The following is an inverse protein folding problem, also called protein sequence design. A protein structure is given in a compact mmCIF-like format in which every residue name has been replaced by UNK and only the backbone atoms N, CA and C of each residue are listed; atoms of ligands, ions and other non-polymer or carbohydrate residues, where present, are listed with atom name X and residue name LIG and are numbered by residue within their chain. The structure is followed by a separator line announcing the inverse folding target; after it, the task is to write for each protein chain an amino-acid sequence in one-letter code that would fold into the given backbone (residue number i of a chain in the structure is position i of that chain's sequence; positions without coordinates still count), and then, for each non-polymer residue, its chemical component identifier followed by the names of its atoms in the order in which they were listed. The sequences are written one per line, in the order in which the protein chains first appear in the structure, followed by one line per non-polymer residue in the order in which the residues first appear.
data_IF_209827496154
#
_entry.id   IF_209827496154
#
_cell.length_a   1.000
_cell.length_b   1.000
_cell.length_c   1.000
_cell.angle_alpha   90.00
_cell.angle_beta   90.00
_cell.angle_gamma   90.00
#
_symmetry.space_group_name_H-M   'P 1'
#
loop_
_entity.id
_entity.type
_entity.pdbx_description
1 polymer ?
#
# COMPACT_ATOMS: atom_id res chain seq x y z
N UNK A 1 50.40 2.73 -3.61
CA UNK A 1 49.14 3.24 -3.08
C UNK A 1 47.18 3.40 -4.16
N UNK A 2 46.97 2.78 -3.82
CA UNK A 2 46.16 2.68 -4.46
C UNK A 2 44.63 3.34 -3.80
N UNK A 3 44.12 3.59 -4.87
CA UNK A 3 42.91 4.71 -4.95
C UNK A 3 41.64 3.98 -4.51
N UNK A 4 41.05 4.54 -3.11
CA UNK A 4 39.64 4.15 -3.03
C UNK A 4 38.60 3.69 -4.23
N UNK A 5 37.93 2.89 -4.54
CA UNK A 5 37.04 2.75 -5.43
C UNK A 5 35.68 3.54 -3.99
N UNK A 6 35.24 4.55 -4.84
CA UNK A 6 33.86 5.39 -4.58
C UNK A 6 33.35 4.18 -4.35
N UNK A 7 32.58 3.56 -3.02
CA UNK A 7 31.22 2.88 -3.10
C UNK A 7 30.58 4.38 -3.89
N UNK A 8 29.81 3.82 -4.58
CA UNK A 8 27.90 4.60 -4.93
C UNK A 8 27.36 4.21 -3.55
N UNK A 9 26.96 5.06 -2.88
CA UNK A 9 26.07 5.34 -2.03
C UNK A 9 24.66 4.66 -2.65
N UNK A 10 24.68 3.13 -2.14
CA UNK A 10 23.20 2.72 -2.36
C UNK A 10 21.89 3.43 -2.23
N UNK A 11 21.49 4.24 -3.39
CA UNK A 11 20.36 5.48 -3.07
C UNK A 11 19.29 4.00 -2.57
N UNK A 12 19.13 3.96 -0.69
CA UNK A 12 17.76 3.96 -0.04
C UNK A 12 16.80 4.64 -0.83
N UNK A 13 15.65 3.78 -1.22
CA UNK A 13 14.54 3.64 -1.69
C UNK A 13 14.34 4.79 -0.32
N UNK A 14 13.54 6.23 0.12
CA UNK A 14 13.23 7.04 1.22
C UNK A 14 12.24 6.25 0.97
N UNK A 15 11.42 5.52 2.35
CA UNK A 15 10.43 5.88 3.11
C UNK A 15 9.19 4.31 2.56
N UNK A 16 10.10 3.19 2.60
CA UNK A 16 9.11 2.16 3.00
C UNK A 16 8.74 2.00 4.26
N UNK A 17 8.27 2.83 5.10
CA UNK A 17 8.06 2.32 6.19
C UNK A 17 6.20 2.21 6.08
N UNK A 18 6.45 0.50 6.34
CA UNK A 18 5.01 -0.26 5.99
C UNK A 18 4.11 0.54 7.38
N UNK A 19 4.39 1.16 7.29
CA UNK A 19 3.48 2.34 9.49
C UNK A 19 1.70 2.26 8.48
N UNK A 20 1.36 1.30 9.45
CA UNK A 20 -0.17 1.25 9.00
C UNK A 20 -0.54 2.90 9.46
N UNK A 21 -1.83 3.59 8.72
CA UNK A 21 -1.53 4.52 8.97
C UNK A 21 -2.77 4.35 10.71
N UNK A 22 -1.83 4.62 11.70
CA UNK A 22 -2.22 4.65 12.53
C UNK A 22 -2.61 6.54 13.15
N UNK A 23 -3.83 7.24 13.09
CA UNK A 23 -4.37 8.17 13.80
C UNK A 23 -4.13 8.10 15.12
N UNK A 24 -3.46 8.90 15.37
CA UNK A 24 -3.27 9.23 16.90
C UNK A 24 -4.79 9.97 17.47
N UNK A 25 -5.08 10.14 18.94
CA UNK A 25 -6.38 10.10 19.37
C UNK A 25 -6.80 11.52 19.11
N UNK A 26 -5.91 12.61 18.99
CA UNK A 26 -6.21 13.99 18.70
C UNK A 26 -6.45 14.14 17.02
N UNK A 27 -6.35 13.08 15.93
CA UNK A 27 -6.46 12.95 14.45
C UNK A 27 -8.08 12.69 15.05
N UNK A 28 -8.39 10.95 15.25
CA UNK A 28 -9.38 10.89 15.41
C UNK A 28 -10.89 11.96 15.90
N UNK A 29 -10.46 12.53 16.96
CA UNK A 29 -10.91 13.79 17.38
C UNK A 29 -11.48 14.72 16.56
N UNK A 30 -10.57 14.84 15.93
CA UNK A 30 -10.50 16.05 14.60
C UNK A 30 -11.49 15.91 13.41
N UNK A 31 -11.33 14.21 12.94
CA UNK A 31 -12.47 13.67 12.00
C UNK A 31 -13.79 13.48 12.68
N UNK A 32 -13.76 13.24 13.98
CA UNK A 32 -15.01 12.96 14.52
C UNK A 32 -15.78 14.54 14.86
N UNK A 33 -14.74 15.51 14.66
CA UNK A 33 -15.67 16.96 14.75
C UNK A 33 -15.96 16.98 13.33
N UNK A 34 -15.63 16.75 12.79
CA UNK A 34 -15.92 16.95 11.25
C UNK A 34 -16.80 16.88 10.99
N UNK A 35 -17.43 15.32 11.00
CA UNK A 35 -18.95 14.78 11.16
C UNK A 35 -19.43 15.13 12.05
N UNK A 36 -18.97 15.53 13.11
CA UNK A 36 -20.73 15.80 14.40
C UNK A 36 -21.09 14.06 14.91
N UNK A 37 -20.35 13.61 14.49
CA UNK A 37 -20.51 12.02 15.20
C UNK A 37 -19.16 11.57 15.72
N UNK A 38 -19.54 10.32 16.59
CA UNK A 38 -18.12 9.59 17.24
C UNK A 38 -18.24 8.24 16.24
N UNK A 39 -16.93 7.75 15.95
CA UNK A 39 -16.87 6.88 15.09
C UNK A 39 -16.60 5.63 16.07
N UNK A 40 -16.94 4.57 15.98
CA UNK A 40 -16.60 3.50 16.27
C UNK A 40 -15.54 3.03 16.17
N UNK A 41 -15.07 1.69 17.20
CA UNK A 41 -13.18 1.73 16.89
C UNK A 41 -12.89 0.65 15.64
N UNK A 42 -14.22 -0.17 15.48
CA UNK A 42 -14.49 -1.21 14.31
C UNK A 42 -14.54 -0.60 13.37
N UNK A 43 -14.93 1.01 12.91
CA UNK A 43 -15.44 1.81 11.51
C UNK A 43 -13.78 2.20 11.50
N UNK A 44 -13.17 2.92 12.60
CA UNK A 44 -11.81 3.31 12.56
C UNK A 44 -10.89 2.75 11.79
N UNK A 45 -10.66 0.96 12.36
CA UNK A 45 -9.90 0.19 11.62
C UNK A 45 -10.02 0.36 10.36
N UNK A 46 -11.34 0.16 10.02
CA UNK A 46 -11.70 -0.14 8.32
C UNK A 46 -11.23 1.46 7.58
N UNK A 47 -11.43 2.60 8.46
CA UNK A 47 -11.24 3.81 8.09
C UNK A 47 -9.47 3.83 7.59
N UNK A 48 -8.96 3.26 8.60
CA UNK A 48 -7.62 3.14 8.40
C UNK A 48 -7.07 2.09 7.56
N UNK A 49 -7.36 0.88 7.02
CA UNK A 49 -6.99 -0.04 6.29
C UNK A 49 -7.05 0.64 4.41
N UNK A 50 -8.41 1.37 4.50
CA UNK A 50 -8.83 2.37 3.50
C UNK A 50 -8.05 3.15 2.91
N UNK A 51 -6.98 3.97 4.16
CA UNK A 51 -6.06 4.97 4.25
C UNK A 51 -5.16 4.17 3.95
N UNK A 52 -4.37 3.20 3.93
CA UNK A 52 -3.38 2.24 4.01
C UNK A 52 -3.45 1.78 2.67
N UNK A 53 -4.63 0.96 2.16
CA UNK A 53 -4.49 0.85 0.75
C UNK A 53 -4.51 1.77 -0.34
N UNK A 54 -5.75 3.22 -0.22
CA UNK A 54 -5.08 4.22 -0.60
C UNK A 54 -3.63 4.75 -0.74
N UNK A 55 -2.87 4.90 0.47
CA UNK A 55 -1.30 5.03 0.16
C UNK A 55 -0.41 4.34 -0.67
N UNK A 56 -0.50 3.21 -0.41
CA UNK A 56 -0.26 1.84 -1.63
C UNK A 56 -0.61 2.44 -3.29
N UNK A 57 -1.90 2.83 -3.15
CA UNK A 57 -2.18 2.51 -4.71
C UNK A 57 -1.58 3.70 -5.24
N UNK A 58 -2.17 4.87 -4.50
CA UNK A 58 -1.21 6.19 -4.96
C UNK A 58 0.51 6.26 -5.08
N UNK A 59 0.87 5.70 -4.69
CA UNK A 59 2.69 5.45 -5.14
C UNK A 59 2.45 4.66 -6.45
N UNK A 60 1.87 3.46 -6.09
CA UNK A 60 1.64 2.93 -7.47
C UNK A 60 1.37 3.81 -8.59
N UNK A 61 0.71 5.14 -8.76
CA UNK A 61 -0.16 5.65 -9.24
C UNK A 61 0.84 6.78 -9.80
N UNK A 62 1.36 7.15 -8.65
CA UNK A 62 2.55 7.92 -9.28
C UNK A 62 4.04 7.06 -10.03
N UNK A 63 4.24 5.87 -9.70
CA UNK A 63 5.29 5.23 -10.32
C UNK A 63 4.56 4.55 -11.55
N UNK A 64 3.67 5.06 -12.26
CA UNK A 64 2.67 4.70 -13.46
C UNK A 64 4.10 5.02 -14.29
N UNK A 65 4.45 5.86 -14.68
CA UNK A 65 5.68 6.09 -15.67
C UNK A 65 6.73 4.95 -15.65
N UNK A 66 6.89 4.54 -14.70
CA UNK A 66 7.78 3.20 -14.37
C UNK A 66 7.23 1.83 -14.34
N UNK A 67 5.95 1.48 -14.90
CA UNK A 67 5.46 0.47 -15.03
C UNK A 67 6.40 -0.77 -15.66
N UNK A 68 7.34 -0.38 -17.14
CA UNK A 68 8.00 -1.23 -17.86
C UNK A 68 8.93 -1.77 -16.83
N UNK A 69 9.89 -0.68 -16.22
CA UNK A 69 10.75 -1.32 -15.11
C UNK A 69 10.50 -1.97 -13.96
N UNK A 70 9.42 -1.64 -13.45
CA UNK A 70 8.70 -2.61 -12.42
C UNK A 70 8.60 -3.97 -12.99
N UNK A 71 8.16 -4.18 -14.38
CA UNK A 71 7.81 -5.45 -15.33
C UNK A 71 9.22 -6.10 -14.64
N UNK A 72 9.92 -5.46 -15.78
CA UNK A 72 11.59 -5.94 -15.71
C UNK A 72 12.12 -6.47 -14.66
N UNK A 73 12.14 -6.08 -13.55
CA UNK A 73 12.18 -6.13 -12.09
C UNK A 73 11.50 -7.27 -11.46
N UNK A 74 10.06 -7.28 -11.94
CA UNK A 74 9.47 -8.63 -10.94
C UNK A 74 10.04 -9.69 -12.34
N UNK A 75 10.22 -9.31 -13.49
CA UNK A 75 10.32 -10.94 -14.27
C UNK A 75 11.83 -10.95 -13.80
N UNK A 76 12.39 -10.23 -13.63
CA UNK A 76 13.98 -10.46 -13.16
C UNK A 76 14.25 -11.15 -11.49
N UNK A 77 13.29 -11.21 -10.83
CA UNK A 77 12.80 -11.39 -9.25
C UNK A 77 12.31 -12.74 -9.78
N UNK A 78 11.61 -12.95 -10.39
CA UNK A 78 10.84 -14.65 -10.79
C UNK A 78 11.82 -15.38 -11.29
N UNK A 79 13.04 -15.11 -12.30
CA UNK A 79 13.92 -16.08 -12.41
C UNK A 79 14.90 -16.34 -11.53
N UNK A 80 14.76 -15.01 -10.37
CA UNK A 80 16.37 -15.27 -9.09
C UNK A 80 15.51 -16.38 -8.33
N UNK A 81 14.09 -16.04 -8.30
CA UNK A 81 13.43 -17.25 -7.06
C UNK A 81 13.57 -18.38 -7.68
N UNK A 82 13.12 -18.91 -8.95
CA UNK A 82 13.46 -19.86 -9.54
C UNK A 82 14.93 -20.37 -9.43
N UNK A 83 15.50 -19.85 -10.03
CA UNK A 83 17.26 -20.16 -9.65
C UNK A 83 17.61 -20.56 -8.00
N UNK A 84 17.12 -20.01 -7.13
CA UNK A 84 17.26 -20.47 -5.85
C UNK A 84 16.47 -21.52 -5.38
N UNK A 85 15.11 -21.75 -6.10
CA UNK A 85 14.68 -22.79 -5.80
C UNK A 85 15.74 -24.15 -6.27
N UNK A 86 15.51 -24.17 -7.70
CA UNK A 86 16.25 -24.96 -8.22
C UNK A 86 17.66 -25.55 -7.82
N UNK A 87 18.24 -24.29 -6.35
CA UNK A 87 19.70 -24.54 -6.12
C UNK A 87 19.51 -25.51 -5.00
N UNK A 88 18.25 -25.25 -4.27
CA UNK A 88 17.89 -25.62 -2.77
C UNK A 88 17.55 -26.86 -2.68
N UNK A 89 16.27 -27.00 -4.44
CA UNK A 89 15.80 -28.18 -4.07
C UNK A 89 16.67 -29.37 -5.31
N UNK A 90 17.09 -28.77 -5.47
CA UNK A 90 18.19 -29.53 -6.28
C UNK A 90 18.89 -31.09 -5.27
N UNK A 91 18.98 -32.41 -5.72
CA UNK A 91 19.80 -33.74 -5.31
C UNK A 91 21.22 -33.80 -5.22
N UNK A 92 21.80 -33.18 -4.60
CA UNK A 92 23.25 -33.19 -4.41
C UNK A 92 23.99 -34.50 -4.89
N UNK A 93 24.73 -33.96 -5.67
CA UNK A 93 25.80 -35.12 -6.11
C UNK A 93 25.96 -36.00 -4.51
N UNK A 94 25.82 -37.14 -5.28
CA UNK A 94 26.77 -38.51 -3.80
C UNK A 94 27.87 -37.74 -2.91
N UNK A 95 28.56 -37.57 -4.02
CA UNK A 95 30.41 -37.11 -3.30
C UNK A 95 30.30 -35.97 -2.28
N UNK A 96 29.25 -34.84 -2.98
CA UNK A 96 29.24 -33.25 -2.22
C UNK A 96 28.01 -33.28 -0.85
N UNK A 97 27.50 -34.63 -1.02
CA UNK A 97 26.00 -34.45 -0.22
C UNK A 97 25.86 -33.74 1.08
N UNK A 98 27.07 -33.98 1.56
CA UNK A 98 26.75 -33.83 3.33
C UNK A 98 27.78 -32.07 3.14
N UNK A 99 28.60 -31.88 2.26
CA UNK A 99 28.79 -30.60 2.01
C UNK A 99 28.07 -29.56 1.82
N UNK A 100 26.94 -30.07 1.40
CA UNK A 100 25.86 -28.78 0.78
C UNK A 100 24.49 -29.41 1.66
N UNK A 101 24.33 -30.30 2.49
CA UNK A 101 23.57 -30.01 3.21
C UNK A 101 24.14 -29.49 4.61
N UNK A 102 25.52 -29.52 4.67
CA UNK A 102 26.41 -28.57 5.85
C UNK A 102 26.01 -27.00 5.21
N UNK A 103 26.09 -26.89 4.49
CA UNK A 103 26.13 -25.24 3.62
C UNK A 103 24.76 -24.62 4.08
N UNK A 104 23.95 -25.39 3.62
CA UNK A 104 22.40 -25.33 3.56
C UNK A 104 22.32 -24.87 5.28
N UNK A 105 22.54 -26.02 5.77
CA UNK A 105 22.36 -25.52 7.21
C UNK A 105 22.89 -24.68 8.16
N UNK A 106 23.89 -24.32 7.76
CA UNK A 106 24.42 -22.90 8.08
C UNK A 106 24.02 -21.69 7.13
N UNK A 107 23.34 -21.64 6.46
CA UNK A 107 22.18 -20.94 5.51
C UNK A 107 21.01 -20.44 6.71
N UNK A 108 20.47 -21.60 6.85
CA UNK A 108 19.41 -21.68 7.47
C UNK A 108 19.64 -21.07 9.22
N UNK A 109 20.54 -21.62 9.81
CA UNK A 109 20.92 -21.05 11.02
C UNK A 109 21.17 -19.47 11.19
N UNK A 110 22.27 -19.06 9.95
CA UNK A 110 22.11 -17.81 10.26
C UNK A 110 20.66 -16.77 9.95
N UNK A 111 19.74 -17.03 9.23
CA UNK A 111 18.51 -16.50 8.32
C UNK A 111 18.15 -16.56 9.52
N UNK A 112 17.87 -17.94 10.53
CA UNK A 112 16.37 -17.62 11.86
C UNK A 112 17.29 -16.50 12.98
N UNK A 113 18.69 -16.17 12.64
CA UNK A 113 19.16 -15.19 13.56
C UNK A 113 18.64 -13.97 13.04
N UNK A 114 18.79 -13.67 12.05
CA UNK A 114 18.60 -12.42 11.56
C UNK A 114 16.83 -12.21 11.45
N UNK A 115 15.91 -13.00 11.45
CA UNK A 115 15.16 -13.30 11.19
C UNK A 115 14.23 -12.85 12.84
N UNK A 116 14.71 -13.51 13.76
CA UNK A 116 14.27 -13.92 15.63
C UNK A 116 14.83 -11.93 16.15
N UNK A 117 15.66 -11.25 15.30
CA UNK A 117 16.38 -10.15 15.49
C UNK A 117 15.59 -8.94 14.76
N UNK A 118 14.85 -9.54 14.08
CA UNK A 118 13.69 -8.65 13.34
C UNK A 118 12.24 -8.76 13.95
N UNK A 119 12.13 -9.47 15.05
CA UNK A 119 11.03 -9.83 15.52
C UNK A 119 10.02 -11.14 15.45
N UNK A 120 10.70 -11.72 14.32
CA UNK A 120 9.82 -13.17 13.97
C UNK A 120 9.70 -13.91 15.33
N UNK A 121 8.90 -14.18 15.72
CA UNK A 121 9.23 -15.28 17.19
C UNK A 121 9.10 -16.51 16.69
N UNK A 122 8.58 -17.27 15.28
CA UNK A 122 9.00 -18.66 14.71
C UNK A 122 10.04 -19.01 14.11
N UNK A 123 10.84 -19.43 13.98
CA UNK A 123 11.85 -20.66 12.55
C UNK A 123 10.72 -20.60 11.92
N UNK A 124 11.16 -19.76 10.79
CA UNK A 124 10.79 -19.80 9.31
C UNK A 124 11.47 -21.01 8.76
N UNK A 125 10.69 -22.25 8.07
CA UNK A 125 11.66 -23.10 7.46
C UNK A 125 11.90 -21.80 5.89
N UNK A 126 13.02 -22.10 5.90
CA UNK A 126 13.69 -21.53 4.35
C UNK A 126 13.25 -22.36 3.40
N UNK A 127 13.02 -23.83 2.90
CA UNK A 127 12.22 -24.26 2.32
C UNK A 127 11.00 -23.57 1.78
N UNK A 128 10.33 -23.32 3.27
CA UNK A 128 8.89 -22.45 2.67
C UNK A 128 8.89 -21.40 2.18
N UNK A 129 9.68 -20.11 2.86
CA UNK A 129 10.49 -18.96 2.36
C UNK A 129 10.53 -19.00 1.10
N UNK A 130 11.66 -20.23 0.19
CA UNK A 130 11.92 -20.16 -0.91
C UNK A 130 11.34 -21.01 -1.69
N UNK A 131 10.17 -21.68 -1.63
CA UNK A 131 8.88 -21.88 -2.62
C UNK A 131 8.49 -21.25 -2.65
N UNK A 132 7.71 -20.13 -1.56
CA UNK A 132 6.74 -19.21 -1.76
C UNK A 132 7.19 -18.22 -2.29
N UNK A 133 8.28 -17.47 -2.75
CA UNK A 133 8.82 -16.28 -3.07
C UNK A 133 8.38 -15.94 -4.74
N UNK A 134 8.04 -17.40 -5.48
CA UNK A 134 8.12 -17.35 -6.66
C UNK A 134 6.26 -17.22 -6.40
N UNK A 135 5.72 -17.85 -5.86
CA UNK A 135 4.36 -17.92 -5.74
C UNK A 135 3.95 -16.23 -5.21
N UNK A 136 4.17 -15.61 -4.60
CA UNK A 136 4.29 -14.42 -3.97
C UNK A 136 4.45 -13.37 -4.94
N UNK A 137 5.65 -13.74 -6.24
CA UNK A 137 6.23 -12.98 -6.95
C UNK A 137 4.70 -13.11 -8.10
N UNK A 138 4.57 -14.08 -8.34
CA UNK A 138 3.32 -14.34 -9.54
C UNK A 138 2.12 -13.84 -8.99
N UNK A 139 1.35 -14.07 -7.91
CA UNK A 139 0.29 -13.04 -7.22
C UNK A 139 0.41 -11.75 -7.18
N UNK A 140 1.86 -11.01 -7.49
CA UNK A 140 1.68 -9.77 -7.58
C UNK A 140 1.77 -9.26 -9.52
N UNK A 141 2.87 -10.11 -9.71
CA UNK A 141 2.11 -10.18 -11.42
C UNK A 141 0.71 -10.11 -11.76
N UNK A 142 -0.43 -11.24 -11.41
CA UNK A 142 -1.32 -11.29 -11.57
C UNK A 142 -2.45 -9.98 -11.23
N UNK A 143 -1.89 -9.92 -10.14
CA UNK A 143 -2.78 -8.38 -9.40
C UNK A 143 -2.27 -7.18 -10.59
N UNK A 144 -1.14 -7.12 -10.43
CA UNK A 144 -0.88 -5.94 -11.40
C UNK A 144 -1.33 -6.53 -12.63
N UNK A 145 -1.34 -7.42 -13.63
CA UNK A 145 -2.70 -7.32 -14.70
C UNK A 145 -3.76 -6.95 -14.47
N UNK A 146 -4.51 -7.44 -13.79
CA UNK A 146 -5.85 -6.96 -12.99
C UNK A 146 -5.91 -5.17 -12.94
N UNK A 147 -4.67 -4.83 -12.04
CA UNK A 147 -4.56 -3.65 -11.95
C UNK A 147 -4.42 -2.58 -12.66
N UNK A 148 -3.52 -2.96 -13.89
CA UNK A 148 -3.02 -2.54 -15.30
C UNK A 148 -4.46 -1.96 -16.02
N UNK A 149 -5.59 -2.09 -15.89
CA UNK A 149 -7.23 -1.65 -16.42
C UNK A 149 -7.62 -0.61 -15.88
N UNK A 150 -7.11 -0.60 -14.44
CA UNK A 150 -7.78 0.28 -13.55
C UNK A 150 -7.09 1.36 -12.99
N UNK A 151 -5.94 1.28 -12.64
CA UNK A 151 -5.22 2.04 -11.58
C UNK A 151 -3.97 2.97 -12.06
N UNK A 152 -3.91 3.04 -13.23
CA UNK A 152 -2.77 3.99 -13.99
C UNK A 152 -3.36 4.76 -14.13
N UNK A 153 -4.36 5.40 -14.17
CA UNK A 153 -4.57 6.54 -14.49
C UNK A 153 -4.75 7.59 -13.33
N UNK A 154 -4.22 9.02 -13.70
CA UNK A 154 -4.38 9.84 -12.73
C UNK A 154 -5.64 10.14 -11.84
N UNK A 155 -5.56 9.73 -10.53
CA UNK A 155 -6.09 10.40 -9.77
C UNK A 155 -7.28 9.02 -9.60
N UNK A 156 -6.99 7.36 -9.86
CA UNK A 156 -7.61 6.26 -10.16
C UNK A 156 -7.59 5.74 -8.19
N UNK A 157 -6.66 5.97 -8.23
CA UNK A 157 -6.01 5.22 -6.19
C UNK A 157 -7.08 5.90 -5.28
N UNK A 158 -7.34 7.72 -5.58
CA UNK A 158 -7.91 8.81 -4.96
C UNK A 158 -9.74 8.66 -5.23
N UNK A 159 -9.94 8.03 -6.43
CA UNK A 159 -11.40 7.98 -6.48
C UNK A 159 -12.25 6.75 -5.82
N UNK A 160 -11.16 5.62 -5.88
CA UNK A 160 -11.52 4.15 -5.39
C UNK A 160 -11.72 4.10 -3.81
N UNK A 161 -10.73 5.00 -2.76
CA UNK A 161 -10.67 5.68 -1.85
C UNK A 161 -11.93 6.15 -1.48
N UNK A 162 -11.92 7.52 -2.00
CA UNK A 162 -13.13 7.98 -1.61
C UNK A 162 -14.37 7.52 -1.64
N UNK A 163 -14.51 6.26 -2.76
CA UNK A 163 -15.85 5.45 -3.05
C UNK A 163 -15.87 4.10 -1.43
N UNK A 164 -14.51 3.87 -1.04
CA UNK A 164 -14.66 3.13 -0.08
C UNK A 164 -15.03 3.18 1.24
N UNK A 165 -14.80 4.63 0.90
CA UNK A 165 -14.87 5.21 2.62
C UNK A 165 -16.83 6.18 2.63
N UNK A 166 -16.82 6.20 1.30
CA UNK A 166 -18.45 6.39 1.21
C UNK A 166 -18.78 5.59 1.56
N UNK A 167 -18.95 4.09 1.36
CA UNK A 167 -19.76 2.79 1.20
C UNK A 167 -19.26 2.34 3.09
N UNK A 168 -18.38 3.01 2.88
CA UNK A 168 -18.01 2.73 4.87
C UNK A 168 -19.23 3.28 6.11
N UNK A 169 -18.70 4.86 5.65
CA UNK A 169 -19.67 5.59 6.21
C UNK A 169 -21.17 5.42 5.92
N UNK A 170 -21.23 5.20 4.65
CA UNK A 170 -23.40 4.96 4.53
C UNK A 170 -23.54 3.47 5.30
N UNK A 171 -22.90 2.05 5.33
CA UNK A 171 -23.05 1.35 5.67
C UNK A 171 -23.05 1.30 7.62
N UNK A 172 -22.30 1.96 7.89
CA UNK A 172 -22.34 2.13 9.29
C UNK A 172 -23.42 3.57 10.03
N UNK A 173 -24.30 4.12 8.76
CA UNK A 173 -25.21 5.07 9.00
C UNK A 173 -24.67 6.45 9.30
N UNK A 174 -23.38 6.60 9.18
CA UNK A 174 -22.37 7.79 9.36
C UNK A 174 -22.61 8.72 8.01
N UNK A 175 -22.70 10.01 8.21
CA UNK A 175 -22.79 10.55 7.12
C UNK A 175 -21.91 10.55 5.96
N UNK A 176 -22.42 10.18 4.56
CA UNK A 176 -22.33 9.95 3.50
C UNK A 176 -22.29 10.46 2.51
N UNK A 177 -22.96 11.92 2.57
CA UNK A 177 -23.91 12.60 1.08
C UNK A 177 -22.82 13.42 1.05
N UNK A 178 -22.19 13.61 -0.18
CA UNK A 178 -21.26 14.87 -0.92
C UNK A 178 -22.11 15.64 -1.77
N UNK A 179 -23.34 15.92 -1.44
CA UNK A 179 -24.50 17.17 -2.02
C UNK A 179 -24.40 18.51 -1.24
N UNK A 180 -24.17 19.51 -1.38
CA UNK A 180 -24.33 20.06 -0.41
C UNK A 180 -25.96 21.01 -0.19
N UNK A 181 -26.57 19.96 -0.25
CA UNK A 181 -28.43 20.63 -0.16
C UNK A 181 -29.09 20.89 1.14
N UNK A 182 -28.07 21.01 2.04
CA UNK A 182 -28.44 20.92 3.85
C UNK A 182 -27.33 22.41 4.04
N UNK A 183 -27.97 23.20 5.10
CA UNK A 183 -26.74 24.30 5.77
C UNK A 183 -25.90 23.65 6.78
N UNK A 184 -25.90 22.67 6.56
CA UNK A 184 -24.23 22.25 7.76
C UNK A 184 -23.06 21.84 6.90
N UNK A 185 -23.13 21.83 5.76
CA UNK A 185 -22.26 21.21 4.41
C UNK A 185 -22.50 19.28 4.60
N UNK A 186 -22.13 18.75 3.24
CA UNK A 186 -21.94 17.31 3.39
C UNK A 186 -21.03 16.97 4.24
N UNK A 187 -21.67 15.83 5.63
CA UNK A 187 -20.64 16.07 6.62
C UNK A 187 -19.57 15.05 5.81
N UNK A 188 -19.86 14.09 4.83
CA UNK A 188 -18.30 12.93 4.21
C UNK A 188 -17.77 13.99 3.65
N UNK A 189 -18.22 14.86 3.06
CA UNK A 189 -17.20 16.02 2.22
C UNK A 189 -15.99 16.58 3.36
N UNK A 190 -16.90 16.99 5.02
CA UNK A 190 -16.07 17.71 5.93
C UNK A 190 -15.34 16.49 6.39
N UNK A 191 -15.79 15.21 6.50
CA UNK A 191 -14.52 14.07 6.93
C UNK A 191 -13.32 14.16 6.22
N UNK A 192 -13.31 13.77 4.82
CA UNK A 192 -12.62 13.76 3.65
C UNK A 192 -11.80 15.24 3.53
N UNK A 193 -12.06 16.16 3.37
CA UNK A 193 -11.26 16.95 4.09
C UNK A 193 -10.32 17.12 5.40
N UNK A 194 -11.44 17.20 6.35
CA UNK A 194 -10.49 16.25 7.72
C UNK A 194 -9.63 15.63 7.47
N UNK A 195 -9.69 14.14 7.27
CA UNK A 195 -8.96 13.22 6.48
C UNK A 195 -7.40 13.39 5.84
N UNK A 196 -7.83 14.25 4.63
CA UNK A 196 -6.84 14.38 3.63
C UNK A 196 -5.59 15.48 4.67
N UNK A 197 -6.14 16.40 5.65
CA UNK A 197 -5.18 16.90 6.18
C UNK A 197 -4.51 16.21 7.68
N UNK A 198 -5.02 14.95 7.37
CA UNK A 198 -3.81 13.96 8.19
C UNK A 198 -2.70 13.27 7.10
N UNK A 199 -2.97 13.42 5.96
CA UNK A 199 -1.90 12.69 5.24
C UNK A 199 -0.74 13.86 4.98
N UNK A 200 0.16 13.34 3.97
CA UNK A 200 1.29 14.08 3.77
C UNK A 200 0.73 14.44 1.61
N UNK A 201 1.21 16.01 1.89
CA UNK A 201 0.77 17.17 0.85
C UNK A 201 1.21 15.92 -0.56
N UNK A 202 1.84 15.41 -0.67
CA UNK A 202 1.52 14.35 -2.37
C UNK A 202 0.19 13.78 -2.56
N UNK A 203 -0.55 13.15 -0.98
CA UNK A 203 -1.71 12.17 -1.21
C UNK A 203 -2.95 13.01 -0.88
N UNK A 204 -2.91 14.55 -1.04
CA UNK A 204 -3.63 15.42 -1.05
C UNK A 204 -4.41 15.65 -2.68
N UNK A 205 -5.80 15.63 -2.32
CA UNK A 205 -6.58 16.11 -4.10
C UNK A 205 -7.49 16.69 -3.72
N UNK A 206 -7.96 18.08 -4.68
CA UNK A 206 -8.90 18.62 -4.61
C UNK A 206 -9.11 19.44 -3.58
N UNK A 207 -7.95 19.52 -2.48
CA UNK A 207 -8.09 20.99 -1.52
C UNK A 207 -7.89 22.06 -1.54
N UNK A 208 -8.68 22.95 -0.87
CA UNK A 208 -8.58 24.31 -1.35
C UNK A 208 -7.18 25.14 -0.65
N UNK A 209 -6.55 26.23 -1.38
CA UNK A 209 -5.32 26.61 -1.43
C UNK A 209 -5.86 27.12 -0.42
N UNK A 210 -6.50 27.85 0.72
CA UNK A 210 -6.62 28.39 1.52
C UNK A 210 -7.52 27.38 2.96
N UNK A 211 -6.78 27.74 4.05
CA UNK A 211 -7.58 27.25 4.88
C UNK A 211 -9.05 26.96 5.02
N UNK A 212 -9.48 28.22 4.94
CA UNK A 212 -11.10 28.62 4.86
C UNK A 212 -11.98 28.49 3.68
N UNK A 213 -11.07 28.22 2.38
CA UNK A 213 -11.63 27.82 1.49
C UNK A 213 -12.48 27.29 1.25
N UNK A 214 -13.63 27.22 0.33
CA UNK A 214 -14.51 26.38 -0.38
C UNK A 214 -14.37 25.05 -0.40
N UNK A 215 -15.50 24.05 0.21
CA UNK A 215 -15.21 22.55 -0.31
C UNK A 215 -15.71 22.18 -1.55
N UNK A 216 -16.31 23.03 -2.28
CA UNK A 216 -17.38 22.93 -3.65
C UNK A 216 -16.26 21.89 -4.38
N UNK A 217 -15.01 22.01 -4.67
CA UNK A 217 -13.81 21.71 -5.66
C UNK A 217 -14.11 20.04 -5.31
N UNK A 218 -13.97 19.81 -3.78
CA UNK A 218 -13.59 18.39 -3.43
C UNK A 218 -15.21 17.32 -3.18
N UNK A 219 -16.13 18.57 -3.17
CA UNK A 219 -17.44 17.79 -3.06
C UNK A 219 -18.17 17.36 -4.80
N UNK A 220 -17.17 18.26 -5.71
CA UNK A 220 -17.70 17.86 -6.69
C UNK A 220 -17.31 16.72 -7.59
N UNK A 221 -15.70 16.46 -6.87
CA UNK A 221 -14.69 15.83 -6.79
C UNK A 221 -15.19 14.29 -6.72
N UNK A 222 -15.92 14.00 -5.68
CA UNK A 222 -16.47 13.09 -4.83
C UNK A 222 -17.14 12.50 -5.79
N UNK A 223 -18.82 13.47 -5.93
CA UNK A 223 -19.60 13.01 -6.77
C UNK A 223 -19.15 11.95 -8.12
N UNK A 224 -17.97 13.15 -9.06
CA UNK A 224 -17.65 12.40 -10.30
C UNK A 224 -17.16 10.87 -9.84
N UNK A 225 -16.44 10.73 -8.88
CA UNK A 225 -15.99 9.43 -8.61
C UNK A 225 -16.79 8.33 -8.07
N UNK A 226 -17.81 8.58 -7.20
CA UNK A 226 -18.92 7.80 -6.90
C UNK A 226 -19.97 7.65 -8.90
N UNK A 227 -20.03 8.92 -9.57
CA UNK A 227 -20.86 8.75 -11.02
C UNK A 227 -19.65 7.61 -11.54
N UNK A 228 -18.71 7.88 -11.77
CA UNK A 228 -17.41 7.03 -12.53
C UNK A 228 -17.76 5.27 -11.74
N UNK A 229 -17.45 5.04 -10.16
CA UNK A 229 -17.73 3.46 -9.67
C UNK A 229 -18.82 3.15 -9.88
N UNK A 230 -19.97 3.76 -10.47
CA UNK A 230 -21.39 3.59 -10.74
C UNK A 230 -21.42 2.92 -12.60
N UNK A 231 -20.64 3.52 -13.04
CA UNK A 231 -21.08 3.44 -14.87
C UNK A 231 -19.38 3.36 -15.28
N UNK A 232 -18.61 2.39 -15.07
CA UNK A 232 -17.62 1.49 -15.76
C UNK A 232 -17.27 1.88 -16.65
N UNK A 233 -18.28 2.23 -17.96
CA UNK A 233 -17.67 2.31 -19.20
C UNK A 233 -18.30 3.52 -19.82
N UNK A 234 -18.33 4.87 -18.80
CA UNK A 234 -18.33 5.96 -19.22
C UNK A 234 -16.31 6.80 -19.04
#
# INVERSE_FOLDING_TARGET
MARPKKLINGSMIPGSESVFVNFSVQQWASLERAIGFRIQDVIRSEVSLACDDYRRNADLEAAAGLASDAKAWLDNAASTAAEMVKLFSSVPDRRKQHAIVAGRAHVFAKLNTILKAAGQANDLPLDMVITMLPMAIDAVKRERERMNARLWRDGAAWEEWSCTLQAIMRTNGLPDSTRNDNFRGPGFVRFMSALQCTLPESYRRHMPKEPDGSLDGLAKALSRAAERTANPAA
#
